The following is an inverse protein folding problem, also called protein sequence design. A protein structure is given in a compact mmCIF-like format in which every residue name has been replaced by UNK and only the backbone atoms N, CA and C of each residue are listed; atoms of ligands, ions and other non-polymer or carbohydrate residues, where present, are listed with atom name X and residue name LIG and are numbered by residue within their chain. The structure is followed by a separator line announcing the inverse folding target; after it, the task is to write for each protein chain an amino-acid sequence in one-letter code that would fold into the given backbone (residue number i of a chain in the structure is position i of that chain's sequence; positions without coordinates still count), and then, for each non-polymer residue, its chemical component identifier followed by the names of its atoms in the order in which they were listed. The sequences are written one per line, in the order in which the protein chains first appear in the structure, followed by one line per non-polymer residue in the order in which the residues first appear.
data_IF_360921499840
#
_entry.id   IF_360921499840
#
_cell.length_a   1.000
_cell.length_b   1.000
_cell.length_c   1.000
_cell.angle_alpha   90.00
_cell.angle_beta   90.00
_cell.angle_gamma   90.00
#
_symmetry.space_group_name_H-M   'P 1'
#
loop_
_entity.id
_entity.type
_entity.pdbx_description
1 polymer ?
#
# COMPACT_ATOMS: atom_id res chain seq x y z
N UNK A 1 12.06 -42.09 -51.37
CA UNK A 1 13.12 -42.08 -50.30
C UNK A 1 13.51 -40.69 -50.10
N UNK A 2 14.20 -40.56 -48.55
CA UNK A 2 14.49 -39.51 -47.85
C UNK A 2 13.79 -38.62 -47.00
N UNK A 3 14.14 -39.21 -45.32
CA UNK A 3 13.34 -38.02 -44.57
C UNK A 3 14.74 -37.07 -44.29
N UNK A 4 14.39 -36.15 -43.64
CA UNK A 4 15.04 -35.41 -42.82
C UNK A 4 14.78 -34.83 -41.46
N UNK A 5 15.35 -34.62 -40.21
CA UNK A 5 15.20 -34.45 -39.11
C UNK A 5 15.47 -33.06 -38.59
N UNK A 6 15.19 -32.57 -37.87
CA UNK A 6 15.37 -31.55 -36.53
C UNK A 6 14.18 -31.02 -36.07
N UNK A 7 13.41 -30.83 -35.20
CA UNK A 7 14.09 -30.28 -33.89
C UNK A 7 13.58 -28.73 -33.49
N UNK A 8 12.84 -28.42 -32.59
CA UNK A 8 12.48 -27.10 -32.04
C UNK A 8 13.55 -26.69 -31.14
N UNK A 9 13.92 -25.16 -31.30
CA UNK A 9 14.26 -24.57 -29.92
C UNK A 9 12.81 -23.56 -29.56
N UNK A 10 11.54 -24.72 -28.50
CA UNK A 10 11.18 -23.70 -27.98
C UNK A 10 11.60 -22.30 -27.26
N UNK A 11 11.03 -21.28 -27.13
CA UNK A 11 11.69 -19.78 -26.82
C UNK A 11 11.40 -20.31 -25.08
N UNK A 12 12.37 -20.07 -24.97
CA UNK A 12 11.92 -19.79 -23.05
C UNK A 12 12.22 -18.57 -22.82
N UNK A 13 10.63 -18.48 -21.95
CA UNK A 13 11.00 -17.12 -21.52
C UNK A 13 9.52 -16.98 -20.93
N UNK A 14 9.08 -18.38 -19.75
CA UNK A 14 8.09 -18.83 -19.15
C UNK A 14 8.11 -17.50 -17.66
N UNK A 15 7.94 -16.62 -17.60
CA UNK A 15 7.79 -15.94 -16.65
C UNK A 15 6.88 -16.46 -15.90
N UNK A 16 7.09 -17.07 -14.63
CA UNK A 16 6.14 -17.95 -13.39
C UNK A 16 5.16 -16.65 -13.17
N UNK A 17 4.31 -16.95 -13.71
CA UNK A 17 2.92 -16.24 -12.80
C UNK A 17 3.13 -16.92 -11.42
N UNK A 18 4.03 -16.35 -10.55
CA UNK A 18 3.78 -16.61 -9.27
C UNK A 18 2.56 -16.61 -8.87
N UNK A 19 1.77 -17.23 -8.02
CA UNK A 19 0.19 -17.30 -8.14
C UNK A 19 0.16 -16.36 -6.21
N UNK A 20 0.56 -15.04 -6.93
CA UNK A 20 0.52 -14.14 -6.02
C UNK A 20 -0.89 -13.88 -5.66
N UNK A 21 -1.23 -13.85 -4.26
CA UNK A 21 -2.86 -13.85 -3.57
C UNK A 21 -2.87 -12.19 -3.73
N UNK A 22 -4.10 -11.46 -4.04
CA UNK A 22 -4.17 -10.30 -4.17
C UNK A 22 -2.91 -9.46 -3.44
N UNK A 23 -1.95 -8.61 -3.62
CA UNK A 23 -1.16 -7.55 -2.92
C UNK A 23 -2.05 -6.55 -1.97
N UNK A 24 -1.43 -6.84 -0.91
CA UNK A 24 -1.88 -5.68 0.36
C UNK A 24 -2.59 -4.42 -0.06
N UNK A 25 -3.90 -3.60 0.25
CA UNK A 25 -3.70 -2.55 -0.12
C UNK A 25 -2.90 -1.56 0.30
N UNK A 26 -2.81 -0.71 -0.39
CA UNK A 26 -1.34 0.53 -0.44
C UNK A 26 -1.87 1.84 -0.34
N UNK A 27 -1.37 2.72 0.62
CA UNK A 27 -1.84 4.29 0.83
C UNK A 27 -0.56 5.15 0.52
N UNK A 28 -1.08 6.29 -0.41
CA UNK A 28 0.13 7.39 -0.78
C UNK A 28 -0.12 8.71 -0.35
N UNK A 29 0.32 9.24 0.88
CA UNK A 29 0.19 10.87 1.11
C UNK A 29 1.32 11.89 0.08
N UNK A 30 0.37 12.65 -0.29
CA UNK A 30 1.23 13.51 -1.02
C UNK A 30 1.42 15.02 -0.48
N UNK A 31 2.23 16.02 -0.25
CA UNK A 31 2.00 16.86 0.27
C UNK A 31 1.63 18.09 -0.70
N UNK A 32 0.56 18.70 -0.73
CA UNK A 32 -0.03 20.09 -1.07
C UNK A 32 1.07 20.95 -0.60
N UNK A 33 1.24 21.43 -1.87
CA UNK A 33 2.60 22.86 -1.57
C UNK A 33 1.88 24.58 -2.29
N UNK A 34 0.42 24.21 -1.64
CA UNK A 34 0.17 25.53 -2.35
C UNK A 34 0.25 27.26 -1.73
N UNK A 35 1.31 27.00 -0.88
CA UNK A 35 1.41 28.50 -0.07
C UNK A 35 2.74 28.14 1.18
N UNK A 36 3.58 29.27 0.88
CA UNK A 36 4.84 29.30 1.76
C UNK A 36 4.80 28.51 3.30
N UNK A 37 3.23 28.49 3.96
CA UNK A 37 3.36 27.80 5.19
C UNK A 37 2.62 26.62 4.96
N UNK A 38 3.05 25.72 3.86
CA UNK A 38 2.47 24.56 3.35
C UNK A 38 3.48 24.14 4.27
N UNK A 39 3.20 22.26 4.69
CA UNK A 39 4.20 21.35 5.42
C UNK A 39 4.65 20.91 4.30
N UNK A 40 6.21 20.77 4.07
CA UNK A 40 6.73 20.08 3.23
C UNK A 40 7.15 18.39 3.83
N UNK A 41 7.06 17.49 3.26
CA UNK A 41 7.72 16.27 3.49
C UNK A 41 7.59 15.50 2.65
N UNK A 42 8.13 14.57 2.69
CA UNK A 42 8.36 13.41 1.37
C UNK A 42 7.46 12.31 1.10
N UNK A 43 6.72 12.29 -0.15
CA UNK A 43 6.07 10.85 -0.27
C UNK A 43 5.88 9.97 0.47
N UNK A 44 5.11 9.60 1.31
CA UNK A 44 4.63 8.64 1.88
C UNK A 44 3.96 7.50 1.44
N UNK A 45 4.50 6.64 1.36
CA UNK A 45 4.02 5.27 1.12
C UNK A 45 3.81 3.89 1.84
N UNK A 46 2.68 3.24 1.88
CA UNK A 46 2.90 2.63 2.94
C UNK A 46 1.65 1.74 2.87
N UNK A 47 2.00 0.31 3.14
CA UNK A 47 1.41 -0.85 2.87
C UNK A 47 0.60 -0.96 4.01
N UNK A 48 -1.11 -1.38 4.01
CA UNK A 48 -2.16 -0.96 4.59
C UNK A 48 -2.94 -2.07 4.93
N UNK A 49 -2.54 -3.47 5.41
CA UNK A 49 -2.83 -4.83 5.55
C UNK A 49 -4.15 -4.48 6.51
N UNK A 50 -5.15 -5.61 6.12
CA UNK A 50 -6.48 -5.42 7.21
C UNK A 50 -5.91 -5.61 8.59
N UNK A 51 -7.12 -4.61 9.21
CA UNK A 51 -6.80 -4.68 10.63
C UNK A 51 -5.71 -3.66 11.15
N UNK A 52 -5.23 -2.85 10.08
CA UNK A 52 -3.91 -1.82 11.01
C UNK A 52 -5.15 -0.62 10.91
N UNK A 53 -3.83 -0.10 12.22
CA UNK A 53 -4.51 1.09 12.64
C UNK A 53 -2.93 1.86 12.62
N UNK A 54 -2.93 2.67 11.35
CA UNK A 54 -1.93 3.67 11.55
C UNK A 54 -2.07 5.41 12.34
N UNK A 55 -1.06 5.80 12.79
CA UNK A 55 -1.15 6.99 13.35
C UNK A 55 -0.17 8.17 12.90
N UNK A 56 -0.76 9.10 12.92
CA UNK A 56 -0.49 10.63 12.49
C UNK A 56 0.01 11.66 13.74
N UNK A 57 0.42 12.33 13.32
CA UNK A 57 1.26 13.17 14.90
C UNK A 57 2.77 13.72 14.96
N UNK A 58 2.33 14.34 15.69
CA UNK A 58 4.29 15.23 16.23
C UNK A 58 4.14 14.25 17.38
N UNK A 59 4.92 13.68 17.40
CA UNK A 59 5.30 12.42 18.18
C UNK A 59 6.70 12.73 18.87
N UNK A 60 6.94 12.48 20.05
CA UNK A 60 8.67 13.59 21.01
C UNK A 60 9.37 12.29 20.87
N UNK A 61 8.53 10.71 21.47
CA UNK A 61 9.59 9.74 21.45
C UNK A 61 10.61 9.40 20.12
N UNK A 62 11.43 8.78 20.51
CA UNK A 62 12.24 8.56 19.64
C UNK A 62 12.05 7.41 19.38
N UNK A 63 10.96 6.74 19.80
CA UNK A 63 10.68 5.26 19.23
C UNK A 63 10.49 5.22 18.10
N UNK A 64 10.48 4.45 16.81
CA UNK A 64 10.43 4.11 15.51
C UNK A 64 8.80 2.88 15.77
N UNK A 65 7.45 3.42 15.31
CA UNK A 65 6.83 2.31 15.07
C UNK A 65 6.39 2.02 13.74
N UNK A 66 6.05 1.27 13.38
CA UNK A 66 5.84 0.94 12.24
C UNK A 66 4.26 1.53 11.49
N UNK A 67 3.57 1.47 12.60
CA UNK A 67 1.89 1.85 12.58
C UNK A 67 1.93 3.22 12.90
N UNK A 68 3.81 4.25 12.88
CA UNK A 68 3.17 5.54 12.96
C UNK A 68 3.62 6.68 11.75
N UNK A 69 3.36 7.69 11.58
CA UNK A 69 3.80 8.54 10.32
C UNK A 69 4.24 9.36 11.69
N UNK A 70 5.62 9.77 11.69
CA UNK A 70 6.23 10.95 12.55
C UNK A 70 6.22 12.40 11.79
N UNK A 71 5.47 13.72 12.31
CA UNK A 71 5.58 14.74 11.53
C UNK A 71 7.19 15.60 12.72
N UNK A 72 7.80 16.23 12.14
CA UNK A 72 8.59 17.05 13.05
C UNK A 72 8.46 18.55 12.93
N UNK A 73 7.10 18.77 13.41
CA UNK A 73 6.45 20.28 12.55
C UNK A 73 5.52 20.74 13.39
N UNK A 74 5.44 21.81 14.04
CA UNK A 74 4.34 22.20 14.62
C UNK A 74 3.19 22.60 14.53
N UNK A 75 2.86 22.67 13.23
CA UNK A 75 1.53 22.84 12.37
C UNK A 75 0.79 21.45 12.39
N UNK A 76 1.44 20.47 12.93
CA UNK A 76 0.81 18.89 13.28
C UNK A 76 1.04 19.09 14.84
N UNK A 77 -0.28 18.88 15.32
CA UNK A 77 -0.64 18.56 16.64
C UNK A 77 -0.01 16.97 17.33
N UNK A 78 0.05 16.68 18.51
CA UNK A 78 0.80 15.44 19.07
C UNK A 78 -0.18 14.00 18.25
N UNK A 79 -1.56 14.07 18.76
CA UNK A 79 -2.14 13.25 17.75
C UNK A 79 -3.58 13.89 16.92
N UNK A 80 -2.76 13.93 15.30
CA UNK A 80 -3.14 14.24 14.61
C UNK A 80 -4.29 13.80 13.98
N UNK A 81 -4.18 13.01 12.88
CA UNK A 81 -5.24 11.83 12.99
C UNK A 81 -4.56 10.78 13.54
N UNK A 82 -5.97 10.01 12.79
CA UNK A 82 -5.63 8.01 13.25
C UNK A 82 -6.29 7.14 11.70
N UNK A 83 -5.33 6.35 11.02
CA UNK A 83 -6.33 6.03 9.82
C UNK A 83 -6.10 4.27 10.26
N UNK A 84 -7.66 3.72 10.17
CA UNK A 84 -7.60 2.67 10.00
C UNK A 84 -8.11 1.63 8.92
N UNK A 85 -8.06 0.48 8.74
CA UNK A 85 -8.90 -0.26 7.61
C UNK A 85 -9.58 -1.01 8.37
N UNK A 86 -10.76 -1.01 8.37
CA UNK A 86 -11.99 -2.27 8.50
C UNK A 86 -11.63 -3.63 8.16
N UNK A 87 -11.74 -5.02 8.40
CA UNK A 87 -11.42 -6.31 8.11
C UNK A 87 -12.36 -6.50 7.06
N UNK A 88 -12.76 -5.92 6.46
CA UNK A 88 -13.79 -6.05 5.35
C UNK A 88 -14.03 -7.31 4.89
N UNK A 89 -14.67 -7.97 5.43
CA UNK A 89 -15.61 -9.00 4.73
C UNK A 89 -16.31 -7.87 3.18
N UNK A 90 -15.57 -8.17 2.09
CA UNK A 90 -16.43 -7.67 1.06
C UNK A 90 -17.77 -7.64 1.04
N UNK A 91 -18.52 -6.32 1.64
CA UNK A 91 -20.10 -6.33 1.92
C UNK A 91 -20.72 -7.66 1.50
N UNK A 92 -21.33 -8.06 2.12
CA UNK A 92 -21.46 -9.68 2.14
C UNK A 92 -22.96 -9.62 2.17
N UNK A 93 -24.57 -8.74 1.47
CA UNK A 93 -25.53 -8.76 1.16
C UNK A 93 -26.03 -9.12 -0.51
N UNK A 94 -26.39 -9.87 -0.39
CA UNK A 94 -27.32 -10.67 -0.67
C UNK A 94 -28.80 -9.18 -0.69
N UNK A 95 -28.69 -9.14 -2.37
CA UNK A 95 -29.95 -8.50 -2.69
C UNK A 95 -31.08 -9.82 -3.16
N UNK A 96 -31.72 -9.78 -2.84
CA UNK A 96 -33.05 -10.51 -2.92
C UNK A 96 -32.99 -11.52 -4.18
N UNK A 97 -33.96 -12.50 -3.80
CA UNK A 97 -34.34 -13.73 -4.72
C UNK A 97 -35.65 -12.61 -5.73
N UNK A 98 -35.68 -12.77 -7.03
CA UNK A 98 -37.12 -12.24 -7.47
C UNK A 98 -36.61 -13.40 -9.11
#
# INVERSE_FOLDING_TARGET
MNQVTASSPTNEGAVPYSSAGPAPPHMRIVPHLDSPRSLHFDVIDRDVPESTLIKIGRFTDRVFMPNRITFKSKVVSRGHAEIWTDGGKPASLTGNRG
#
